data_IF_936101456385
#
_entry.id   IF_936101456385
#
_cell.length_a   1.000
_cell.length_b   1.000
_cell.length_c   1.000
_cell.angle_alpha   90.00
_cell.angle_beta   90.00
_cell.angle_gamma   90.00
#
_symmetry.space_group_name_H-M   'P 1'
#
loop_
_entity.id
_entity.type
_entity.pdbx_description
1 polymer ?
#
# COMPACT_ATOMS: atom_id res chain seq x y z
N UNK A 1 9.65 23.38 5.37
CA UNK A 1 9.71 22.15 6.07
C UNK A 1 8.42 21.12 5.92
N UNK A 2 7.36 21.66 5.98
CA UNK A 2 6.00 20.62 6.10
C UNK A 2 5.15 20.29 5.00
N UNK A 3 5.11 21.02 4.35
CA UNK A 3 4.74 21.07 2.91
C UNK A 3 5.12 19.37 1.84
N UNK A 4 6.36 19.24 2.45
CA UNK A 4 7.66 18.02 1.68
C UNK A 4 7.00 16.52 2.23
N UNK A 5 6.41 16.74 3.58
CA UNK A 5 5.98 15.42 4.54
C UNK A 5 4.57 14.62 4.09
N UNK A 6 3.55 15.81 3.78
CA UNK A 6 2.55 14.91 3.41
C UNK A 6 2.62 14.84 1.92
N UNK A 7 3.44 15.61 0.91
CA UNK A 7 3.42 15.06 -0.34
C UNK A 7 4.21 13.38 -0.70
N UNK A 8 5.80 13.67 0.02
CA UNK A 8 6.37 12.60 0.16
C UNK A 8 5.41 11.19 0.70
N UNK A 9 4.35 10.92 1.74
CA UNK A 9 3.81 9.78 2.39
C UNK A 9 2.87 9.60 0.74
N UNK A 10 2.64 10.31 0.77
CA UNK A 10 1.55 10.15 -1.04
C UNK A 10 1.89 9.34 -1.82
N UNK A 11 3.31 9.80 -2.91
CA UNK A 11 3.88 9.30 -3.46
C UNK A 11 4.32 7.78 -3.09
N UNK A 12 4.79 7.84 -1.66
CA UNK A 12 5.61 6.30 -1.14
C UNK A 12 4.18 5.67 -1.06
N UNK A 13 2.94 6.05 -0.60
CA UNK A 13 1.63 5.33 -0.80
C UNK A 13 1.00 4.61 -2.36
N UNK A 14 1.23 5.63 -3.05
CA UNK A 14 1.21 5.45 -4.46
C UNK A 14 2.17 4.52 -5.37
N UNK A 15 3.30 4.27 -4.51
CA UNK A 15 4.44 3.87 -5.42
C UNK A 15 3.95 2.10 -4.73
N UNK A 16 3.44 1.66 -2.99
CA UNK A 16 3.52 0.49 -2.91
C UNK A 16 1.99 0.48 -3.46
N UNK A 17 1.28 1.05 -3.58
CA UNK A 17 -0.60 0.67 -4.26
C UNK A 17 0.47 0.10 -5.60
N UNK A 18 1.13 1.15 -6.32
CA UNK A 18 1.67 0.59 -8.04
C UNK A 18 2.80 -0.81 -7.77
N UNK A 19 3.45 -1.41 -7.21
CA UNK A 19 3.66 -2.44 -6.74
C UNK A 19 2.77 -3.69 -6.47
N UNK A 20 1.44 -3.57 -6.14
CA UNK A 20 0.27 -4.32 -5.61
C UNK A 20 -0.29 -4.46 -7.54
N UNK A 21 -0.46 -3.44 -8.10
CA UNK A 21 -1.41 -2.94 -9.32
C UNK A 21 -0.10 -3.95 -10.26
N UNK A 22 1.01 -3.89 -10.67
CA UNK A 22 1.87 -4.55 -11.26
C UNK A 22 2.10 -5.78 -10.95
N UNK A 23 1.87 -6.28 -9.81
CA UNK A 23 1.53 -7.88 -9.35
C UNK A 23 0.80 -8.51 -9.56
N UNK A 24 -0.71 -7.80 -9.43
CA UNK A 24 -2.17 -8.38 -10.07
C UNK A 24 -1.96 -8.64 -11.47
N UNK A 25 -1.76 -7.77 -12.52
CA UNK A 25 -1.50 -8.05 -13.92
C UNK A 25 -0.39 -8.94 -13.96
N UNK A 26 0.12 -9.67 -13.51
CA UNK A 26 1.12 -10.78 -13.63
C UNK A 26 0.66 -12.24 -13.34
N UNK A 27 -0.43 -12.09 -12.61
CA UNK A 27 -1.37 -13.21 -11.65
C UNK A 27 -2.40 -13.70 -12.65
N UNK A 28 -2.42 -15.00 -12.74
CA UNK A 28 -3.86 -15.60 -13.21
C UNK A 28 -5.18 -15.83 -11.69
N UNK A 29 -6.27 -15.42 -12.19
CA UNK A 29 -7.41 -15.51 -11.00
C UNK A 29 -7.12 -16.60 -9.82
N UNK A 30 -6.73 -17.64 -10.04
CA UNK A 30 -6.74 -18.48 -9.18
C UNK A 30 -5.79 -18.57 -8.25
N UNK A 31 -4.68 -17.97 -8.69
CA UNK A 31 -3.57 -17.04 -7.96
C UNK A 31 -4.01 -16.19 -6.70
N UNK A 32 -4.35 -15.72 -6.68
CA UNK A 32 -5.43 -14.69 -5.83
C UNK A 32 -5.71 -15.59 -4.58
N UNK A 33 -6.08 -16.69 -4.55
CA UNK A 33 -6.79 -17.39 -3.80
C UNK A 33 -5.49 -18.24 -2.76
N UNK A 34 -4.25 -18.82 -3.91
CA UNK A 34 -3.35 -19.78 -3.56
C UNK A 34 -2.71 -19.65 -2.11
N UNK A 35 -2.74 -20.54 -0.98
CA UNK A 35 -2.25 -20.17 0.16
C UNK A 35 -0.84 -21.47 0.48
N UNK A 36 0.50 -21.18 0.86
CA UNK A 36 1.76 -22.00 1.39
C UNK A 36 1.07 -23.31 2.19
N UNK A 37 0.07 -22.76 3.23
CA UNK A 37 -0.26 -23.43 4.30
C UNK A 37 -1.32 -23.39 5.12
N UNK A 38 -2.18 -23.45 5.60
CA UNK A 38 -3.30 -23.35 6.48
C UNK A 38 -3.03 -21.81 7.14
N UNK A 39 -1.77 -21.64 7.70
CA UNK A 39 -1.45 -20.67 8.62
C UNK A 39 -0.81 -19.62 7.64
N UNK A 40 -0.95 -19.76 6.32
CA UNK A 40 -0.63 -18.34 5.29
C UNK A 40 -1.65 -17.82 5.07
N UNK A 41 -2.19 -16.49 4.63
CA UNK A 41 -2.58 -15.75 3.78
C UNK A 41 -2.34 -15.97 2.26
N UNK A 42 -3.71 -16.00 1.52
CA UNK A 42 -3.61 -15.95 0.37
C UNK A 42 -3.39 -14.06 -0.49
N UNK A 43 -3.44 -13.55 -1.10
CA UNK A 43 -3.74 -12.32 -1.89
C UNK A 43 -4.81 -11.92 -1.63
N UNK A 44 -5.52 -12.70 -1.45
CA UNK A 44 -7.55 -11.99 -1.22
C UNK A 44 -7.63 -12.15 0.17
N UNK A 45 -7.05 -12.03 0.75
CA UNK A 45 -6.87 -12.52 2.34
C UNK A 45 -6.15 -11.16 2.75
N UNK A 46 -4.80 -10.84 2.13
CA UNK A 46 -4.00 -9.71 2.64
C UNK A 46 -5.05 -8.57 2.03
N UNK A 47 -5.68 -8.40 1.09
CA UNK A 47 -5.93 -7.54 0.46
C UNK A 47 -7.28 -7.15 1.17
N UNK A 48 -8.03 -8.26 1.75
CA UNK A 48 -9.25 -8.21 2.55
C UNK A 48 -9.06 -7.55 3.70
N UNK A 49 -7.87 -7.52 4.07
CA UNK A 49 -7.47 -7.04 5.53
C UNK A 49 -6.84 -5.41 5.12
N UNK A 50 -5.61 -5.17 4.13
CA UNK A 50 -5.79 -3.77 4.13
C UNK A 50 -6.97 -2.53 4.04
N UNK A 51 -8.46 -3.56 2.97
CA UNK A 51 -9.03 -3.12 2.86
C UNK A 51 -9.97 -2.38 4.11
N UNK A 52 -10.36 -3.26 5.13
CA UNK A 52 -10.78 -3.12 6.28
C UNK A 52 -10.47 -2.07 6.76
N UNK A 53 -8.71 -2.27 7.28
CA UNK A 53 -7.99 -1.30 7.54
C UNK A 53 -8.03 0.12 7.25
N UNK A 54 -7.54 -0.01 5.84
CA UNK A 54 -7.77 1.30 5.18
C UNK A 54 -9.29 2.25 5.21
N UNK A 55 -10.24 1.12 5.14
CA UNK A 55 -11.69 2.16 5.88
C UNK A 55 -12.26 2.69 7.18
N UNK A 56 -11.56 1.31 8.26
CA UNK A 56 -11.65 2.03 9.60
C UNK A 56 -11.02 3.16 10.29
N UNK A 57 -9.45 3.03 9.36
CA UNK A 57 -8.64 3.97 9.78
C UNK A 57 -8.77 5.34 9.35
N UNK A 58 -9.55 5.80 7.92
CA UNK A 58 -9.21 6.85 7.50
C UNK A 58 -10.55 7.43 6.79
N UNK A 59 -12.03 7.03 6.91
CA UNK A 59 -13.18 7.00 7.09
C UNK A 59 -13.24 8.02 8.29
N UNK A 60 -13.27 9.04 8.35
CA UNK A 60 -13.56 10.52 9.40
C UNK A 60 -12.73 10.94 10.20
N UNK A 61 -11.46 10.41 10.23
CA UNK A 61 -10.76 9.56 10.87
C UNK A 61 -10.52 11.15 11.76
N UNK A 62 -10.51 12.34 11.65
CA UNK A 62 -9.92 13.57 12.61
C UNK A 62 -11.25 13.30 13.56
N UNK A 63 -12.43 12.48 12.85
CA UNK A 63 -13.61 12.83 13.97
C UNK A 63 -14.44 11.69 14.99
N UNK A 64 -13.39 10.54 14.26
CA UNK A 64 -13.91 9.51 14.97
C UNK A 64 -12.92 8.42 15.53
N UNK A 65 -13.41 7.70 16.16
CA UNK A 65 -12.10 6.42 16.14
C UNK A 65 -11.59 5.63 15.04
N UNK A 66 -10.36 5.56 14.60
CA UNK A 66 -9.84 4.69 13.82
C UNK A 66 -9.83 3.11 14.02
N UNK A 67 -10.85 2.83 14.43
CA UNK A 67 -11.59 1.48 15.28
C UNK A 67 -12.93 1.49 14.95
N UNK A 68 -13.54 1.29 14.22
CA UNK A 68 -15.15 1.54 13.72
C UNK A 68 -15.61 -0.08 14.42
N UNK A 69 -17.19 0.18 14.75
CA UNK A 69 -18.06 -0.93 15.19
C UNK A 69 -18.51 -1.77 14.03
N UNK A 70 -18.20 -1.50 12.90
CA UNK A 70 -18.55 -2.60 11.84
C UNK A 70 -17.68 -3.44 11.47
N UNK A 71 -16.38 -3.22 11.39
CA UNK A 71 -15.15 -3.81 11.82
C UNK A 71 -15.05 -5.08 11.98
N UNK A 72 -14.98 -6.91 10.98
CA UNK A 72 -14.92 -7.94 11.43
C UNK A 72 -14.16 -7.95 11.33
N UNK A 73 -12.79 -8.01 12.32
CA UNK A 73 -11.51 -8.39 11.86
C UNK A 73 -10.92 -9.79 11.74
N UNK A 74 -11.70 -10.68 12.56
CA UNK A 74 -11.71 -12.19 12.63
C UNK A 74 -12.03 -12.47 10.80
N UNK A 75 -13.03 -11.74 10.59
CA UNK A 75 -13.61 -12.39 9.07
C UNK A 75 -12.73 -11.83 8.13
N UNK A 76 -12.11 -11.04 8.45
CA UNK A 76 -10.98 -10.44 6.83
C UNK A 76 -10.23 -11.30 6.72
N UNK A 77 -9.88 -12.92 7.50
CA UNK A 77 -9.00 -13.92 7.26
C UNK A 77 -9.75 -15.57 7.08
N UNK A 78 -10.65 -15.06 6.97
CA UNK A 78 -12.08 -16.06 7.33
C UNK A 78 -13.34 -15.83 6.67
N UNK A 79 -13.45 -15.39 5.40
CA UNK A 79 -14.76 -14.87 4.78
C UNK A 79 -14.44 -15.03 3.01
N UNK A 80 -15.19 -15.28 2.31
CA UNK A 80 -15.53 -15.58 1.08
C UNK A 80 -15.54 -14.25 0.42
N UNK A 81 -14.64 -13.87 -0.24
CA UNK A 81 -14.08 -13.08 -1.31
C UNK A 81 -13.62 -14.25 -2.22
N UNK A 82 -14.00 -14.60 -3.70
CA UNK A 82 -14.18 -15.69 -4.74
C UNK A 82 -13.95 -15.59 -6.04
N UNK A 83 -13.76 -13.83 -6.10
CA UNK A 83 -13.27 -13.50 -7.57
C UNK A 83 -12.59 -12.53 -7.51
N UNK A 84 -11.48 -12.53 -8.30
CA UNK A 84 -10.28 -11.55 -8.97
C UNK A 84 -10.97 -10.13 -9.16
N UNK A 85 -12.14 -9.83 -9.47
CA UNK A 85 -12.53 -8.92 -9.46
C UNK A 85 -12.98 -8.58 -8.55
N UNK A 86 -13.48 -9.13 -7.12
CA UNK A 86 -14.18 -8.54 -5.99
C UNK A 86 -12.45 -8.29 -5.21
N UNK A 87 -12.03 -9.18 -5.39
CA UNK A 87 -10.27 -8.67 -4.70
C UNK A 87 -9.87 -7.00 -5.26
N UNK A 88 -9.86 -6.84 -6.61
CA UNK A 88 -8.89 -5.39 -7.16
C UNK A 88 -10.50 -4.55 -6.76
N UNK A 89 -11.51 -5.01 -6.76
CA UNK A 89 -12.68 -3.73 -5.96
C UNK A 89 -12.02 -3.11 -4.81
N UNK A 90 -11.94 -4.33 -3.87
CA UNK A 90 -11.79 -3.92 -2.82
C UNK A 90 -10.12 -3.19 -2.43
N UNK A 91 -9.25 -3.53 -3.40
CA UNK A 91 -8.12 -3.26 -3.35
C UNK A 91 -8.33 -1.32 -4.07
N UNK A 92 -8.76 -1.29 -5.03
CA UNK A 92 -9.21 0.19 -5.03
C UNK A 92 -9.69 1.18 -4.16
N UNK A 93 -10.84 0.35 -4.13
CA UNK A 93 -11.69 1.31 -2.61
C UNK A 93 -11.04 1.62 -1.08
N UNK A 94 -10.03 0.74 -0.64
CA UNK A 94 -9.61 0.75 0.70
C UNK A 94 -8.03 1.77 -0.16
N UNK A 95 -7.35 1.59 -1.22
CA UNK A 95 -6.73 2.87 -1.52
C UNK A 95 -7.00 4.07 -1.72
N UNK A 96 -8.02 4.24 -2.25
CA UNK A 96 -9.17 5.51 -2.78
C UNK A 96 -9.67 5.86 -1.39
N UNK A 97 -10.22 5.15 -0.26
CA UNK A 97 -10.17 6.22 0.75
C UNK A 97 -8.92 6.75 1.53
N UNK A 98 -7.47 5.74 1.77
CA UNK A 98 -6.87 6.63 2.13
C UNK A 98 -6.30 8.12 1.35
N UNK A 99 -6.12 7.53 0.37
CA UNK A 99 -5.80 9.21 -0.87
C UNK A 99 -7.14 10.23 -0.25
N UNK A 100 -7.96 9.89 -0.64
CA UNK A 100 -8.99 10.72 -0.22
C UNK A 100 -9.13 11.80 0.93
N UNK A 101 -8.49 10.73 1.93
CA UNK A 101 -8.51 11.33 3.76
C UNK A 101 -6.87 11.99 3.81
N UNK A 102 -5.98 11.70 3.11
CA UNK A 102 -4.65 12.63 2.95
C UNK A 102 -4.79 13.34 2.20
N UNK A 103 -5.50 13.80 0.78
CA UNK A 103 -6.06 14.92 0.02
C UNK A 103 -6.54 15.42 1.08
N UNK A 104 -7.24 15.66 1.96
CA UNK A 104 -8.07 16.72 3.02
C UNK A 104 -7.38 17.51 3.95
N UNK A 105 -5.87 16.61 4.17
CA UNK A 105 -5.05 17.23 5.08
C UNK A 105 -3.97 18.66 4.72
N UNK A 106 -3.94 18.98 5.81
CA UNK A 106 -3.25 20.34 5.31
C UNK A 106 -1.93 19.75 6.57
N UNK A 107 -0.56 20.62 6.21
CA UNK A 107 0.63 20.63 7.44
C UNK A 107 0.25 20.62 8.69
N UNK A 108 -0.87 21.61 9.15
CA UNK A 108 -1.30 22.44 10.35
C UNK A 108 -2.42 21.08 10.95
N UNK A 109 -3.02 19.73 10.37
CA UNK A 109 -3.21 18.69 10.76
C UNK A 109 -2.36 17.72 11.45
N UNK A 110 -1.15 18.01 11.05
CA UNK A 110 -0.28 16.74 11.69
C UNK A 110 -0.12 16.75 13.00
N UNK A 111 -0.15 17.75 13.59
CA UNK A 111 -0.28 17.27 15.14
C UNK A 111 -1.56 17.50 15.77
N UNK A 112 -2.58 17.46 15.12
CA UNK A 112 -3.93 17.25 15.56
C UNK A 112 -3.66 15.23 16.46
N UNK A 113 -4.65 15.64 17.57
CA UNK A 113 -4.68 14.04 18.21
C UNK A 113 -6.20 13.42 17.28
N UNK A 114 -5.78 12.04 17.29
CA UNK A 114 -6.93 11.24 16.68
C UNK A 114 -6.73 10.18 17.26
N UNK A 115 -7.83 9.16 17.69
CA UNK A 115 -8.09 7.83 18.59
C UNK A 115 -7.95 6.81 17.61
N UNK A 116 -7.51 5.68 18.13
CA UNK A 116 -7.22 4.24 17.68
C UNK A 116 -7.37 3.56 18.82
N UNK A 117 -8.54 3.01 18.91
CA UNK A 117 -8.92 1.91 19.92
C UNK A 117 -8.83 3.23 21.14
N UNK A 118 -9.10 4.08 20.91
CA UNK A 118 -9.11 5.10 22.16
C UNK A 118 -7.82 5.60 23.02
N UNK A 119 -6.78 4.92 21.81
CA UNK A 119 -5.56 5.87 22.27
C UNK A 119 -4.87 6.63 21.52
N UNK A 120 -4.75 7.99 22.09
CA UNK A 120 -4.98 9.14 20.85
C UNK A 120 -3.12 9.00 20.27
N UNK A 121 -3.25 9.24 19.03
CA UNK A 121 -1.98 9.38 18.07
C UNK A 121 -1.53 10.63 17.52
N UNK A 122 -0.81 11.60 17.01
CA UNK A 122 -1.00 12.08 15.93
C UNK A 122 -0.97 11.79 14.81
N UNK A 123 -1.61 12.82 13.74
CA UNK A 123 -2.37 12.20 12.49
C UNK A 123 -0.74 11.86 11.88
N UNK A 124 0.39 12.68 12.18
CA UNK A 124 1.63 12.52 11.80
C UNK A 124 1.79 10.96 12.26
N UNK A 125 1.66 10.45 13.41
CA UNK A 125 2.71 9.19 14.09
C UNK A 125 1.54 8.30 12.98
N UNK A 126 0.04 8.29 12.89
CA UNK A 126 -1.06 7.41 12.28
C UNK A 126 -0.51 7.24 10.90
N UNK A 127 -0.35 8.46 10.29
CA UNK A 127 0.26 7.86 8.78
C UNK A 127 1.38 7.37 8.98
N UNK A 128 2.80 7.55 9.65
CA UNK A 128 3.61 6.70 9.80
C UNK A 128 3.21 5.54 10.18
N UNK A 129 2.81 4.94 11.12
CA UNK A 129 2.55 3.47 11.61
C UNK A 129 1.37 2.86 10.13
N UNK A 130 1.08 3.96 8.85
CA UNK A 130 0.82 3.09 8.20
C UNK A 130 1.49 2.92 7.04
N UNK A 131 2.68 4.03 6.92
CA UNK A 131 3.72 3.73 6.26
C UNK A 131 4.41 2.24 6.14
N UNK A 132 4.93 1.73 7.47
CA UNK A 132 5.18 0.71 7.82
C UNK A 132 4.47 -0.52 7.80
N UNK A 133 2.79 -0.59 7.59
CA UNK A 133 2.08 -1.51 8.08
C UNK A 133 1.78 -2.06 6.38
N UNK A 134 1.25 -1.21 5.62
CA UNK A 134 0.63 -1.25 3.76
C UNK A 134 1.73 -1.55 3.26
N UNK A 135 3.10 -1.29 2.81
CA UNK A 135 4.11 -1.75 2.51
C UNK A 135 4.51 -3.48 3.26
N UNK A 136 4.88 -3.60 4.34
CA UNK A 136 4.62 -4.73 4.78
C UNK A 136 3.72 -6.08 4.48
N UNK A 137 2.76 -5.71 3.89
CA UNK A 137 1.66 -6.75 3.56
C UNK A 137 1.50 -6.59 2.18
N UNK A 138 2.29 -5.53 1.46
CA UNK A 138 2.54 -5.22 0.12
C UNK A 138 3.80 -6.45 -0.51
N UNK A 139 4.73 -6.28 0.21
CA UNK A 139 5.54 -7.02 0.41
C UNK A 139 5.51 -8.17 0.26
N UNK A 140 4.48 -8.80 0.99
CA UNK A 140 3.81 -10.37 0.69
C UNK A 140 3.40 -10.80 -0.24
N UNK A 141 1.91 -9.70 -0.77
CA UNK A 141 1.67 -9.73 -2.21
C UNK A 141 2.26 -10.09 -2.88
N UNK A 142 3.58 -9.09 -3.57
CA UNK A 142 4.69 -9.38 -4.17
C UNK A 142 5.99 -10.10 -4.09
N UNK A 143 5.74 -10.76 -2.86
CA UNK A 143 6.45 -11.84 -2.62
C UNK A 143 5.73 -13.27 -3.11
N UNK A 144 4.08 -13.47 -3.08
CA UNK A 144 3.74 -14.26 -3.47
C UNK A 144 3.66 -14.42 -5.23
N UNK A 145 2.91 -13.62 -5.28
CA UNK A 145 3.10 -12.90 -7.07
C UNK A 145 4.70 -13.75 -7.40
N UNK A 146 6.02 -13.37 -6.83
CA UNK A 146 7.10 -14.06 -7.50
C UNK A 146 7.18 -15.53 -6.96
N UNK A 147 6.71 -15.80 -6.31
CA UNK A 147 6.91 -17.35 -6.08
C UNK A 147 6.32 -17.95 -7.14
N UNK A 148 5.07 -17.42 -7.50
CA UNK A 148 4.35 -18.38 -8.24
C UNK A 148 4.24 -17.97 -9.94
N UNK A 149 4.92 -16.96 -10.16
CA UNK A 149 5.45 -16.44 -11.86
C UNK A 149 6.62 -16.91 -11.87
N UNK A 150 7.37 -17.66 -10.79
CA UNK A 150 9.02 -17.91 -10.84
C UNK A 150 9.64 -17.51 -11.96
N UNK A 151 9.88 -17.85 -13.39
CA UNK A 151 10.89 -17.34 -14.40
C UNK A 151 9.87 -16.58 -15.32
N UNK A 152 8.81 -16.39 -15.02
CA UNK A 152 8.18 -15.77 -16.05
C UNK A 152 7.72 -14.41 -15.22
N UNK A 153 8.49 -13.89 -13.71
CA UNK A 153 8.34 -12.46 -13.32
C UNK A 153 9.23 -11.70 -13.92
N UNK A 154 8.25 -10.30 -13.95
CA UNK A 154 9.10 -9.19 -14.78
C UNK A 154 9.20 -8.29 -13.30
N UNK A 155 10.25 -7.66 -13.15
CA UNK A 155 11.24 -7.18 -11.90
C UNK A 155 10.06 -5.49 -11.76
N UNK A 156 9.53 -5.53 -10.91
CA UNK A 156 8.91 -4.07 -10.48
C UNK A 156 10.01 -2.99 -10.46
N UNK A 157 10.72 -3.09 -10.26
CA UNK A 157 11.96 -2.37 -9.91
C UNK A 157 13.40 -2.53 -10.46
N UNK A 158 14.57 -2.41 -10.06
CA UNK A 158 15.74 -2.60 -11.06
C UNK A 158 15.87 -4.25 -11.23
N UNK A 159 15.54 -4.50 -12.33
CA UNK A 159 15.82 -6.09 -13.09
C UNK A 159 17.41 -6.75 -11.71
N UNK A 160 17.34 -8.23 -11.66
CA UNK A 160 18.48 -8.84 -10.71
C UNK A 160 19.36 -8.59 -12.12
N UNK A 161 20.73 -8.01 -11.73
CA UNK A 161 21.90 -8.15 -12.39
C UNK A 161 22.31 -6.79 -13.11
N UNK A 162 20.95 -6.00 -12.93
CA UNK A 162 20.94 -4.40 -13.88
C UNK A 162 21.56 -3.12 -13.12
N UNK A 163 22.01 -3.83 -11.57
CA UNK A 163 22.48 -2.50 -10.27
C UNK A 163 23.59 -1.51 -11.40
N UNK A 164 24.55 -2.14 -11.56
CA UNK A 164 25.88 -1.31 -12.42
C UNK A 164 25.27 -0.46 -13.46
N UNK A 165 24.61 -1.30 -14.46
CA UNK A 165 23.95 -0.47 -15.77
C UNK A 165 23.27 1.00 -14.89
N UNK A 166 22.42 0.54 -13.94
CA UNK A 166 21.77 1.58 -13.37
C UNK A 166 21.90 2.78 -12.52
N UNK A 167 22.82 2.21 -11.79
CA UNK A 167 23.96 3.04 -10.67
C UNK A 167 24.97 3.79 -11.96
N UNK A 168 25.36 3.74 -12.92
CA UNK A 168 25.90 4.47 -14.13
C UNK A 168 25.32 5.32 -14.66
N UNK A 169 24.45 4.94 -15.16
CA UNK A 169 22.86 5.89 -15.58
C UNK A 169 22.88 7.03 -14.81
N UNK A 170 22.61 6.53 -13.56
CA UNK A 170 22.01 7.90 -12.43
C UNK A 170 23.20 8.58 -12.04
N UNK A 171 24.71 8.07 -12.11
CA UNK A 171 25.73 9.22 -11.85
C UNK A 171 26.29 9.74 -12.85
N UNK A 172 25.89 9.76 -14.12
CA UNK A 172 26.42 10.40 -15.08
C UNK A 172 25.50 11.95 -15.24
N UNK A 173 23.99 11.80 -14.34
CA UNK A 173 23.56 12.91 -14.62
C UNK A 173 23.83 13.77 -12.80
N UNK A 174 23.76 15.40 -13.32
CA UNK A 174 24.34 16.17 -12.37
C UNK A 174 23.27 15.99 -11.14
N UNK A 175 23.84 15.88 -9.57
CA UNK A 175 23.17 15.95 -8.18
C UNK A 175 22.01 17.06 -8.42
N UNK A 176 20.56 16.54 -8.44
CA UNK A 176 19.59 17.00 -8.49
C UNK A 176 18.57 16.80 -7.29
N UNK A 177 17.77 17.72 -6.82
CA UNK A 177 16.48 16.84 -5.96
C UNK A 177 15.28 16.19 -6.24
N UNK A 178 15.06 14.94 -6.08
CA UNK A 178 13.99 14.01 -7.17
C UNK A 178 13.66 13.53 -5.72
N UNK A 179 12.08 13.05 -5.72
CA UNK A 179 11.57 12.20 -5.02
C UNK A 179 12.27 10.23 -5.31
N UNK A 180 12.54 9.63 -4.93
CA UNK A 180 12.53 8.07 -5.17
C UNK A 180 11.41 7.27 -6.22
N UNK A 181 10.51 7.83 -6.03
CA UNK A 181 9.33 7.26 -6.77
C UNK A 181 9.25 7.94 -7.60
N UNK A 182 9.84 8.99 -8.18
CA UNK A 182 9.12 9.39 -9.40
C UNK A 182 10.05 8.87 -10.20
N UNK A 183 10.56 8.23 -10.57
CA UNK A 183 11.25 7.50 -12.13
C UNK A 183 10.06 6.21 -12.47
N UNK A 184 9.49 5.51 -10.66
CA UNK A 184 8.57 4.33 -11.13
C UNK A 184 6.90 4.68 -11.59
N UNK A 185 6.81 6.14 -11.01
CA UNK A 185 5.37 6.71 -11.33
C UNK A 185 5.08 7.05 -12.29
N UNK A 186 6.38 7.29 -13.49
CA UNK A 186 5.81 8.25 -14.46
C UNK A 186 5.26 9.68 -13.85
N UNK A 187 5.90 10.87 -14.89
CA UNK A 187 5.32 11.92 -14.65
C UNK A 187 3.88 12.08 -14.98
N UNK A 188 2.85 11.86 -13.63
CA UNK A 188 1.66 12.75 -13.61
C UNK A 188 1.92 14.13 -13.92
N UNK A 189 2.39 14.07 -15.54
CA UNK A 189 1.86 15.96 -15.45
C UNK A 189 0.80 16.21 -15.22
#
# INVERSE_FOLDING_TARGET
>A
MEKDYLNSVKKQFEYYKMLGDKTFLQLSDDDFFWQFNEESNSIAMIVKHLHGNMLSRWTNFLTTDGEKEWRNRDEEFGGLITTKEAVVADWEAGWQCLFNALNSLTDNDLARIIYIRNMGHTVLEAINRQLAHYPYHVGQIVFIGKMLTDNSWKSLSIPRGNSNAYNAEKFAQPKHRQHFTDEFLGDKA
#
